data_IF_084043906986
#
_entry.id   IF_084043906986
#
_cell.length_a   1.000
_cell.length_b   1.000
_cell.length_c   1.000
_cell.angle_alpha   90.00
_cell.angle_beta   90.00
_cell.angle_gamma   90.00
#
_symmetry.space_group_name_H-M   'P 1'
#
loop_
_entity.id
_entity.type
_entity.pdbx_description
1 polymer ?
#
# COMPACT_ATOMS: atom_id res chain seq x y z
N UNK A 1 40.88 6.24 -21.42
CA UNK A 1 39.95 5.54 -22.47
C UNK A 1 39.02 5.58 -21.17
N UNK A 2 37.45 6.48 -21.43
CA UNK A 2 37.08 6.48 -20.57
C UNK A 2 35.66 5.69 -20.97
N UNK A 3 35.63 4.55 -19.51
CA UNK A 3 34.74 3.57 -20.02
C UNK A 3 32.98 4.53 -19.04
N UNK A 4 32.58 4.99 -20.35
CA UNK A 4 30.89 5.42 -20.06
C UNK A 4 30.00 4.08 -20.01
N UNK A 5 30.06 4.07 -18.57
CA UNK A 5 29.11 2.88 -18.16
C UNK A 5 27.70 3.15 -18.41
N UNK A 6 27.32 2.43 -19.32
CA UNK A 6 25.91 3.01 -20.00
C UNK A 6 24.80 2.62 -18.86
N UNK A 7 24.74 3.73 -18.07
CA UNK A 7 23.76 3.45 -17.10
C UNK A 7 22.41 2.66 -17.33
N UNK A 8 22.19 1.27 -17.19
CA UNK A 8 20.81 0.87 -17.94
C UNK A 8 19.84 1.94 -17.08
N UNK A 9 18.57 2.05 -17.73
CA UNK A 9 17.61 2.56 -17.39
C UNK A 9 16.80 1.46 -16.69
N UNK A 10 17.26 1.47 -14.98
CA UNK A 10 16.44 0.64 -14.24
C UNK A 10 15.19 0.68 -14.67
N UNK A 11 14.58 -0.53 -14.78
CA UNK A 11 13.28 -0.79 -15.08
C UNK A 11 12.36 -0.83 -13.94
N UNK A 12 10.68 -0.58 -14.56
CA UNK A 12 9.80 -0.43 -13.10
C UNK A 12 9.88 -1.95 -12.36
N UNK A 13 10.44 -2.55 -12.35
CA UNK A 13 10.50 -4.41 -11.69
C UNK A 13 11.67 -4.60 -11.07
N UNK A 14 12.68 -3.76 -11.71
CA UNK A 14 14.05 -3.66 -10.93
C UNK A 14 14.12 -3.90 -8.99
N UNK A 15 14.91 -4.73 -8.78
CA UNK A 15 15.37 -4.99 -7.26
C UNK A 15 16.78 -4.37 -7.68
N UNK A 16 16.53 -3.24 -6.71
CA UNK A 16 18.17 -2.11 -6.60
C UNK A 16 17.99 -2.09 -4.91
N UNK A 17 19.10 -2.14 -4.69
CA UNK A 17 19.62 -1.56 -3.13
C UNK A 17 18.63 -0.53 -2.69
N UNK A 18 18.53 0.26 -3.51
CA UNK A 18 17.53 1.35 -3.33
C UNK A 18 16.36 1.29 -3.11
N UNK A 19 15.40 0.64 -3.54
CA UNK A 19 14.09 -0.54 -3.82
C UNK A 19 13.84 -1.18 -2.50
N UNK A 20 15.04 -2.04 -1.74
CA UNK A 20 14.86 -2.69 -0.57
C UNK A 20 14.63 -1.32 0.42
N UNK A 21 15.97 -0.71 0.61
CA UNK A 21 15.88 0.21 1.59
C UNK A 21 14.88 0.72 1.56
N UNK A 22 13.98 1.46 0.90
CA UNK A 22 12.55 2.40 0.65
C UNK A 22 11.91 1.31 0.96
N UNK A 23 11.03 -0.05 0.26
CA UNK A 23 10.88 -1.17 1.04
C UNK A 23 10.75 -1.00 2.61
N UNK A 24 12.03 -1.39 2.88
CA UNK A 24 12.06 -1.72 4.31
C UNK A 24 11.98 -0.62 5.31
N UNK A 25 11.95 0.83 4.98
CA UNK A 25 11.59 1.93 5.47
C UNK A 25 10.28 1.73 5.62
N UNK A 26 9.51 1.69 4.50
CA UNK A 26 7.86 1.70 4.32
C UNK A 26 7.14 0.79 5.49
N UNK A 27 8.27 -0.71 5.17
CA UNK A 27 7.30 -1.76 5.90
C UNK A 27 7.57 -1.64 7.20
N UNK A 28 8.76 -1.25 8.01
CA UNK A 28 8.62 -0.66 9.30
C UNK A 28 7.65 0.80 9.69
N UNK A 29 7.48 1.63 8.96
CA UNK A 29 6.90 2.37 9.40
C UNK A 29 5.02 2.13 9.84
N UNK A 30 4.69 0.91 8.43
CA UNK A 30 3.78 0.64 8.44
C UNK A 30 3.12 -0.24 9.72
N UNK A 31 4.36 -1.78 9.31
CA UNK A 31 4.31 -1.75 11.02
C UNK A 31 4.08 -0.94 12.42
N UNK A 32 5.11 -0.09 12.39
CA UNK A 32 4.78 0.72 13.82
C UNK A 32 3.23 1.65 13.74
N UNK A 33 3.19 2.12 12.61
CA UNK A 33 1.67 2.42 12.93
C UNK A 33 0.39 1.79 12.85
N UNK A 34 0.62 0.49 12.68
CA UNK A 34 -0.06 -0.60 12.57
C UNK A 34 -0.09 -0.99 14.27
N UNK A 35 0.46 -1.27 14.72
CA UNK A 35 0.70 -1.23 16.18
C UNK A 35 0.23 -0.27 17.18
N UNK A 36 0.52 1.26 16.70
CA UNK A 36 0.04 2.35 17.53
C UNK A 36 -1.52 2.31 17.49
N UNK A 37 -1.96 2.09 16.27
CA UNK A 37 -3.37 2.04 16.23
C UNK A 37 -4.18 0.71 16.25
N UNK A 38 -3.62 -0.11 16.84
CA UNK A 38 -4.57 -1.50 17.29
C UNK A 38 -4.85 -1.37 17.68
N UNK A 39 -6.62 -1.68 18.14
CA UNK A 39 -7.49 -1.54 18.95
C UNK A 39 -8.44 -0.78 18.37
N UNK A 40 -8.12 0.06 17.29
CA UNK A 40 -9.63 0.95 16.98
C UNK A 40 -10.51 -0.30 15.94
N UNK A 41 -11.64 -0.95 16.33
CA UNK A 41 -12.58 -2.11 15.94
C UNK A 41 -13.16 -1.02 15.20
N UNK A 42 -13.58 -1.29 13.96
CA UNK A 42 -14.93 -1.06 13.01
C UNK A 42 -16.18 -1.50 13.65
N UNK A 43 -16.94 -1.10 14.22
CA UNK A 43 -18.18 -1.32 14.98
C UNK A 43 -18.91 -1.81 13.49
N UNK A 44 -19.50 -3.20 14.08
CA UNK A 44 -20.95 -4.11 13.16
C UNK A 44 -19.35 -4.94 12.09
N UNK A 45 -18.23 -5.22 12.27
CA UNK A 45 -17.43 -5.87 11.49
C UNK A 45 -16.66 -6.91 12.08
N UNK A 46 -16.44 -7.85 11.41
CA UNK A 46 -15.33 -9.35 12.27
C UNK A 46 -13.87 -8.68 11.91
N UNK A 47 -13.72 -8.29 13.51
CA UNK A 47 -11.91 -8.20 13.52
C UNK A 47 -11.15 -6.92 12.34
N UNK A 48 -12.30 -5.76 11.56
CA UNK A 48 -11.67 -5.03 11.03
C UNK A 48 -11.53 -4.16 11.92
N UNK A 49 -9.82 -3.63 11.75
CA UNK A 49 -9.84 -2.40 12.18
C UNK A 49 -9.49 -0.79 11.25
N UNK A 50 -9.76 0.24 11.93
CA UNK A 50 -9.74 1.30 11.36
C UNK A 50 -7.87 1.78 10.92
N UNK A 51 -7.96 1.79 9.54
CA UNK A 51 -6.23 1.96 9.25
C UNK A 51 -6.07 3.43 9.11
N UNK A 52 -5.79 4.52 9.61
CA UNK A 52 -5.57 6.03 8.86
C UNK A 52 -3.84 5.83 8.40
N UNK A 53 -3.29 4.89 8.61
CA UNK A 53 -1.77 4.48 8.26
C UNK A 53 -1.58 3.75 6.81
N UNK A 54 -3.01 3.10 6.30
CA UNK A 54 -3.19 2.02 5.57
C UNK A 54 -2.55 3.16 3.84
N UNK A 55 -2.78 4.67 3.90
CA UNK A 55 -2.24 5.55 3.49
C UNK A 55 -0.68 5.59 2.84
N UNK A 56 0.20 5.03 3.73
CA UNK A 56 1.55 5.01 3.72
C UNK A 56 1.92 3.84 2.88
N UNK A 57 1.19 2.34 2.58
CA UNK A 57 1.51 1.49 1.49
C UNK A 57 1.17 1.98 0.30
N UNK A 58 0.28 2.88 0.15
CA UNK A 58 0.03 3.32 -1.27
C UNK A 58 0.98 4.49 -1.62
N UNK A 59 0.97 5.31 -0.73
CA UNK A 59 1.91 6.18 -1.66
C UNK A 59 3.36 5.82 -1.39
N UNK A 60 4.26 4.88 -0.30
CA UNK A 60 4.91 4.41 -0.94
C UNK A 60 4.81 3.54 -2.30
N UNK A 61 3.85 2.61 -2.50
CA UNK A 61 3.91 2.17 -4.36
C UNK A 61 4.09 3.45 -5.27
N UNK A 62 3.22 4.81 -5.02
CA UNK A 62 3.18 5.45 -5.69
C UNK A 62 4.31 6.79 -6.14
N UNK A 63 5.07 6.27 -4.82
CA UNK A 63 6.52 7.51 -5.07
C UNK A 63 7.14 6.75 -5.11
N UNK A 64 7.33 5.39 -5.67
CA UNK A 64 8.94 4.51 -5.19
C UNK A 64 8.70 3.08 -6.02
N UNK A 65 7.29 3.34 -6.34
CA UNK A 65 7.48 2.26 -7.46
C UNK A 65 6.35 0.45 -6.73
N UNK A 66 6.32 -0.33 -7.86
CA UNK A 66 5.07 -1.64 -7.73
C UNK A 66 5.65 -2.23 -6.24
N UNK A 67 7.06 -2.33 -6.93
CA UNK A 67 7.99 -3.66 -5.82
C UNK A 67 8.34 -3.31 -4.31
N UNK A 68 8.51 -1.52 -4.09
CA UNK A 68 8.31 -1.19 -2.88
C UNK A 68 6.91 -1.26 -2.08
N UNK A 69 6.44 -0.68 -3.27
CA UNK A 69 4.61 -0.46 -2.40
C UNK A 69 3.70 -2.03 -2.30
N UNK A 70 4.40 -3.13 -2.85
CA UNK A 70 4.11 -4.57 -2.50
C UNK A 70 4.78 -4.77 -1.28
N UNK A 71 6.17 -4.94 -1.06
CA UNK A 71 6.53 -4.93 0.37
C UNK A 71 6.23 -4.33 1.61
N UNK A 72 6.25 -2.98 1.06
CA UNK A 72 5.59 -1.95 1.88
C UNK A 72 4.60 -2.70 2.90
N UNK A 73 3.05 -2.82 1.79
CA UNK A 73 2.12 -3.61 2.40
C UNK A 73 2.36 -4.95 2.91
N UNK A 74 3.09 -5.63 2.12
CA UNK A 74 2.93 -7.02 2.44
C UNK A 74 3.70 -7.48 3.93
N UNK A 75 5.16 -6.83 3.33
CA UNK A 75 5.53 -7.11 4.66
C UNK A 75 5.74 -6.62 6.61
N UNK A 76 5.23 -5.34 6.13
CA UNK A 76 4.88 -4.42 7.06
C UNK A 76 3.40 -4.43 7.93
N UNK A 77 2.68 -5.13 7.06
CA UNK A 77 1.17 -6.01 7.40
C UNK A 77 1.80 -7.37 8.34
N UNK A 78 2.14 -8.33 8.06
CA UNK A 78 3.57 -9.13 8.32
C UNK A 78 4.13 -8.60 9.97
N UNK A 79 4.87 -8.04 9.80
CA UNK A 79 5.34 -7.54 11.08
C UNK A 79 4.35 -6.68 11.79
N UNK A 80 3.80 -6.27 11.76
CA UNK A 80 2.37 -5.44 11.89
C UNK A 80 1.38 -6.29 12.97
N UNK A 81 1.09 -7.04 12.37
CA UNK A 81 0.51 -8.02 13.04
C UNK A 81 1.17 -9.09 14.23
N UNK A 82 2.54 -9.57 14.22
CA UNK A 82 3.50 -9.89 15.38
C UNK A 82 3.23 -8.75 16.04
N UNK A 83 3.56 -7.91 15.98
CA UNK A 83 3.34 -6.84 16.90
C UNK A 83 2.54 -6.64 17.67
N UNK A 84 1.19 -6.53 17.37
CA UNK A 84 0.00 -6.41 17.68
C UNK A 84 -0.19 -7.86 19.02
N UNK A 85 0.38 -9.38 18.72
CA UNK A 85 -0.14 -10.38 19.12
C UNK A 85 -0.93 -11.30 18.19
N UNK A 86 -1.47 -10.41 17.15
CA UNK A 86 -2.53 -10.98 16.32
C UNK A 86 -1.59 -12.74 15.44
N UNK A 87 0.00 -12.34 15.12
CA UNK A 87 0.41 -13.22 14.48
C UNK A 87 0.74 -13.07 13.33
N UNK A 88 2.04 -13.08 12.77
CA UNK A 88 2.30 -13.17 11.53
C UNK A 88 2.03 -13.49 10.20
N UNK A 89 0.99 -14.81 10.60
CA UNK A 89 0.75 -16.01 9.08
C UNK A 89 -0.71 -16.03 9.56
N UNK A 90 -1.54 -15.47 10.80
CA UNK A 90 -2.82 -15.65 11.16
C UNK A 90 -3.49 -15.24 9.63
N UNK A 91 -3.58 -14.23 9.25
CA UNK A 91 -4.15 -13.24 8.43
C UNK A 91 -3.58 -13.14 7.24
N UNK A 92 -2.51 -14.09 6.93
CA UNK A 92 -2.14 -13.88 5.33
C UNK A 92 -2.46 -13.52 4.63
N UNK A 93 -3.39 -13.81 3.58
CA UNK A 93 -4.37 -13.35 2.57
C UNK A 93 -4.72 -11.54 2.89
N UNK A 94 -4.75 -10.92 3.72
CA UNK A 94 -5.10 -9.66 4.33
C UNK A 94 -3.48 -9.29 4.01
N UNK A 95 -2.13 -9.68 4.42
CA UNK A 95 -0.71 -8.97 4.10
C UNK A 95 -0.77 -9.33 2.57
N UNK A 96 -1.25 -10.19 1.54
CA UNK A 96 -1.11 -10.08 0.31
C UNK A 96 -2.15 -8.68 -0.21
N UNK A 97 -3.46 -8.95 0.67
CA UNK A 97 -4.17 -7.93 -0.32
C UNK A 97 -3.55 -6.52 -0.06
N UNK A 98 -2.91 -6.31 1.19
CA UNK A 98 -2.27 -4.86 1.54
C UNK A 98 -0.97 -4.96 0.54
N UNK A 99 -0.71 -5.67 0.20
CA UNK A 99 0.79 -5.78 -0.93
C UNK A 99 0.52 -5.57 -2.19
N UNK A 100 -0.69 -6.27 -2.57
CA UNK A 100 -0.91 -6.21 -4.38
C UNK A 100 -1.64 -4.86 -4.32
N UNK A 101 -2.20 -3.93 -2.64
CA UNK A 101 -2.90 -2.66 -3.21
C UNK A 101 -1.93 -1.75 -3.27
N UNK A 102 -1.12 -1.95 -2.30
CA UNK A 102 0.78 -0.84 -2.50
C UNK A 102 1.65 -1.25 -4.14
N UNK A 103 1.52 -2.67 -4.83
CA UNK A 103 1.60 -2.71 -5.85
C UNK A 103 1.14 -1.49 -7.03
N UNK A 104 -0.36 -2.08 -6.87
CA UNK A 104 -1.02 -1.48 -8.08
C UNK A 104 -0.73 0.11 -7.92
N UNK A 105 -0.81 0.46 -6.74
CA UNK A 105 -0.65 2.45 -6.28
C UNK A 105 0.45 2.19 -7.27
N UNK A 106 1.47 1.41 -7.11
CA UNK A 106 2.68 2.00 -7.67
C UNK A 106 2.66 1.53 -9.29
N UNK A 107 1.63 1.33 -9.90
CA UNK A 107 1.63 1.53 -11.27
C UNK A 107 1.45 2.24 -11.60
N UNK A 108 0.31 3.59 -10.92
CA UNK A 108 0.06 4.34 -11.71
C UNK A 108 0.81 5.73 -12.10
N UNK A 109 1.93 6.05 -11.55
CA UNK A 109 2.48 6.92 -12.39
C UNK A 109 3.22 6.76 -13.21
N UNK A 110 3.28 4.98 -14.15
CA UNK A 110 4.06 4.77 -15.13
C UNK A 110 2.54 5.10 -16.38
N UNK A 111 1.34 5.14 -15.82
CA UNK A 111 0.06 4.95 -16.87
C UNK A 111 -0.42 6.52 -16.50
N UNK A 112 -0.17 7.16 -15.53
CA UNK A 112 -0.65 8.19 -15.30
C UNK A 112 0.25 9.49 -15.48
N UNK A 113 1.41 9.41 -15.90
CA UNK A 113 2.62 10.70 -16.54
C UNK A 113 1.96 11.46 -16.86
N UNK A 114 1.59 11.67 -17.84
CA UNK A 114 0.77 12.49 -18.51
C UNK A 114 0.05 14.02 -17.60
N UNK A 115 -0.80 13.17 -16.72
CA UNK A 115 -1.55 13.69 -16.35
C UNK A 115 -1.30 14.39 -14.69
N UNK A 116 0.29 14.21 -14.44
CA UNK A 116 0.63 14.77 -13.31
C UNK A 116 1.68 16.25 -13.81
N UNK A 117 0.92 17.23 -14.23
CA UNK A 117 1.60 18.33 -14.66
C UNK A 117 1.75 19.23 -13.63
N UNK A 118 1.00 19.05 -12.25
CA UNK A 118 0.77 19.99 -11.19
C UNK A 118 0.91 19.44 -9.97
N UNK A 119 1.33 19.79 -8.73
CA UNK A 119 1.38 19.23 -7.50
C UNK A 119 -0.40 19.23 -7.14
N UNK A 120 -1.61 19.91 -7.82
CA UNK A 120 -2.67 19.18 -7.39
C UNK A 120 -3.19 18.22 -8.26
N UNK A 121 -2.44 18.23 -9.38
CA UNK A 121 -3.32 17.15 -10.15
C UNK A 121 -2.31 15.61 -10.10
N UNK A 122 -0.93 15.69 -9.04
CA UNK A 122 -0.37 14.79 -8.81
C UNK A 122 -0.91 14.34 -7.26
N UNK A 123 -1.73 14.83 -6.35
CA UNK A 123 -2.24 15.04 -5.24
C UNK A 123 -3.62 14.28 -6.15
N UNK A 124 -4.48 14.68 -6.62
CA UNK A 124 -5.57 14.11 -7.35
C UNK A 124 -5.32 12.11 -7.79
N UNK A 125 -4.49 12.07 -8.95
CA UNK A 125 -3.91 10.94 -8.92
C UNK A 125 -3.68 9.97 -8.02
N UNK A 126 -2.90 10.76 -7.22
CA UNK A 126 -2.32 9.51 -5.67
C UNK A 126 -3.56 9.37 -4.76
N UNK A 127 -4.51 10.17 -4.65
CA UNK A 127 -5.53 9.55 -4.33
C UNK A 127 -6.34 8.86 -5.20
N UNK A 128 -6.53 9.26 -6.31
CA UNK A 128 -7.36 7.69 -7.09
C UNK A 128 -6.80 6.31 -6.97
N UNK A 129 -5.64 6.45 -6.92
CA UNK A 129 -4.38 5.42 -7.24
C UNK A 129 -4.66 4.81 -5.99
N UNK A 130 -4.50 5.22 -5.27
CA UNK A 130 -4.75 4.60 -3.74
C UNK A 130 -6.05 3.97 -3.46
N UNK A 131 -7.46 5.17 -3.76
CA UNK A 131 -8.45 4.22 -4.08
C UNK A 131 -9.00 2.88 -4.72
N UNK A 132 -8.46 3.27 -5.91
CA UNK A 132 -8.24 2.10 -7.21
C UNK A 132 -7.63 0.66 -6.60
N UNK A 133 -5.94 1.35 -6.07
CA UNK A 133 -5.54 -0.01 -6.13
C UNK A 133 -5.79 -0.74 -4.92
N UNK A 134 -6.92 -0.30 -3.59
CA UNK A 134 -7.38 -0.65 -2.63
C UNK A 134 -8.42 -1.16 -3.06
N UNK A 135 -9.22 -1.04 -4.03
CA UNK A 135 -10.46 -1.44 -4.27
C UNK A 135 -10.00 -3.26 -5.26
N UNK A 136 -9.27 -3.10 -6.03
CA UNK A 136 -8.15 -3.97 -6.86
C UNK A 136 -7.76 -5.30 -5.99
N UNK A 137 -6.65 -4.44 -4.99
CA UNK A 137 -6.09 -5.27 -4.37
C UNK A 137 -6.97 -6.18 -3.27
N UNK A 138 -7.60 -5.76 -2.79
CA UNK A 138 -8.61 -6.17 -1.83
C UNK A 138 -9.95 -7.48 -2.32
N UNK A 139 -9.97 -7.58 -3.23
CA UNK A 139 -10.56 -8.63 -4.06
C UNK A 139 -9.86 -10.13 -3.34
N UNK A 140 -8.54 -10.15 -3.51
CA UNK A 140 -7.67 -11.32 -2.42
C UNK A 140 -8.14 -11.84 -1.80
N UNK A 141 -8.84 -11.40 -0.69
CA UNK A 141 -9.04 -11.77 0.23
C UNK A 141 -10.53 -12.71 -0.11
N UNK A 142 -10.80 -12.71 -0.89
CA UNK A 142 -11.65 -13.69 -1.28
C UNK A 142 -11.35 -15.16 -1.65
N UNK A 143 -9.93 -15.05 -1.71
CA UNK A 143 -9.34 -16.68 -1.66
C UNK A 143 -9.71 -17.24 -0.48
N UNK A 144 -10.38 -17.24 0.47
CA UNK A 144 -10.98 -17.90 1.79
C UNK A 144 -12.12 -18.27 1.57
N UNK A 145 -12.92 -18.34 0.33
CA UNK A 145 -13.45 -19.11 -0.01
C UNK A 145 -13.33 -20.55 -0.70
N UNK A 146 -11.90 -20.66 -0.73
CA UNK A 146 -11.23 -21.84 -0.91
C UNK A 146 -10.32 -21.99 0.05
N UNK A 147 -9.58 -21.15 0.52
CA UNK A 147 -8.49 -21.65 1.72
C UNK A 147 -9.32 -21.37 3.17
N UNK A 148 -10.77 -20.88 3.65
CA UNK A 148 -10.74 -20.22 4.96
C UNK A 148 -12.57 -21.36 4.48
N UNK A 149 -12.95 -22.11 4.26
CA UNK A 149 -14.81 -22.55 4.35
C UNK A 149 -15.31 -21.96 5.60
N UNK A 150 -15.21 -21.33 6.04
CA UNK A 150 -16.09 -20.94 7.09
C UNK A 150 -17.20 -19.75 6.99
N UNK A 151 -16.56 -18.92 6.37
CA UNK A 151 -17.55 -18.01 5.69
C UNK A 151 -18.38 -18.21 4.38
N UNK A 152 -19.35 -17.62 3.98
CA UNK A 152 -20.08 -17.67 2.49
C UNK A 152 -19.76 -16.56 1.54
N UNK A 153 -19.88 -16.28 0.38
CA UNK A 153 -19.05 -15.16 -0.46
C UNK A 153 -19.56 -13.67 0.28
N UNK A 154 -21.51 -14.34 0.81
CA UNK A 154 -22.27 -12.77 1.17
C UNK A 154 -21.68 -12.46 2.58
N UNK A 155 -21.06 -13.24 3.30
CA UNK A 155 -20.76 -13.19 4.44
C UNK A 155 -18.98 -12.54 3.97
N UNK A 156 -18.33 -12.59 3.58
CA UNK A 156 -17.15 -11.99 2.92
C UNK A 156 -17.01 -10.73 2.36
N UNK A 157 -18.23 -10.99 1.60
CA UNK A 157 -18.42 -9.44 0.91
C UNK A 157 -18.93 -8.16 2.01
N UNK A 158 -19.78 -8.64 2.96
CA UNK A 158 -20.31 -7.52 3.67
C UNK A 158 -19.87 -7.70 5.16
N UNK A 159 -19.16 -8.33 5.74
CA UNK A 159 -18.09 -7.92 6.66
C UNK A 159 -17.11 -7.79 6.77
N UNK A 160 -16.48 -8.35 5.39
CA UNK A 160 -14.76 -7.64 5.40
C UNK A 160 -14.52 -6.90 4.27
N UNK A 161 -14.97 -7.98 2.92
CA UNK A 161 -14.43 -6.64 1.97
C UNK A 161 -15.20 -5.32 1.50
N UNK A 162 -16.57 -4.83 2.08
CA UNK A 162 -17.16 -3.72 1.86
C UNK A 162 -16.65 -2.60 3.05
N UNK A 163 -16.65 -2.86 4.40
CA UNK A 163 -16.15 -2.03 5.41
C UNK A 163 -14.50 -1.88 5.44
N UNK A 164 -13.84 -3.34 4.74
CA UNK A 164 -12.41 -2.64 4.31
C UNK A 164 -12.41 -1.86 3.37
N UNK A 165 -12.54 -2.08 2.23
CA UNK A 165 -12.97 -0.86 1.11
C UNK A 165 -12.69 0.24 1.47
N UNK A 166 -13.96 0.81 2.29
CA UNK A 166 -14.47 1.86 2.49
C UNK A 166 -13.40 2.58 3.25
N UNK A 167 -12.92 1.66 4.26
CA UNK A 167 -12.27 2.96 5.44
C UNK A 167 -10.78 2.85 4.62
N UNK A 168 -10.09 1.79 4.50
CA UNK A 168 -9.42 1.43 3.52
C UNK A 168 -8.85 3.08 2.36
N UNK A 169 -9.79 2.74 1.80
CA UNK A 169 -9.95 3.70 0.16
C UNK A 169 -10.09 5.74 1.03
N UNK A 170 -10.65 5.13 2.14
CA UNK A 170 -11.05 6.68 2.78
C UNK A 170 -9.32 6.97 3.47
N UNK A 171 -8.56 6.41 4.13
CA UNK A 171 -6.93 6.51 4.86
C UNK A 171 -6.09 6.95 3.21
N UNK A 172 -6.39 5.93 2.36
CA UNK A 172 -5.66 6.04 1.35
C UNK A 172 -5.83 7.57 0.41
N UNK A 173 -7.30 8.29 0.21
CA UNK A 173 -7.61 9.47 -0.33
C UNK A 173 -6.84 10.11 0.35
N UNK A 174 -7.23 10.48 1.32
CA UNK A 174 -6.62 11.57 2.74
C UNK A 174 -5.13 11.37 2.61
N UNK A 175 -4.38 10.34 3.04
CA UNK A 175 -3.02 9.98 3.75
C UNK A 175 -2.42 10.21 2.37
N UNK A 176 -2.60 9.14 1.19
CA UNK A 176 -1.82 9.18 0.00
C UNK A 176 -1.08 10.49 -0.45
N UNK A 177 -2.48 11.77 -1.26
CA UNK A 177 -2.32 12.67 -1.35
C UNK A 177 -1.38 13.88 -0.78
N UNK A 178 -1.37 13.52 0.57
CA UNK A 178 -0.96 14.10 1.44
C UNK A 178 0.76 14.21 1.09
N UNK A 179 1.00 12.90 1.76
CA UNK A 179 2.57 12.34 2.14
C UNK A 179 3.16 12.55 0.38
N UNK A 180 2.43 12.19 -0.65
CA UNK A 180 3.09 12.81 -1.86
C UNK A 180 3.09 14.13 -1.97
N UNK A 181 2.62 15.52 -1.91
CA UNK A 181 2.96 16.53 -1.80
C UNK A 181 3.90 17.29 -0.98
N UNK A 182 3.92 16.19 0.56
CA UNK A 182 4.70 16.44 1.59
C UNK A 182 6.66 15.97 0.92
N UNK A 183 6.23 15.14 -0.05
CA UNK A 183 7.98 14.28 -0.62
C UNK A 183 7.99 15.31 -1.58
N UNK A 184 7.36 15.80 -2.55
CA UNK A 184 7.75 16.85 -3.69
C UNK A 184 8.80 17.44 -3.44
N UNK A 185 9.07 18.58 -2.62
CA UNK A 185 9.79 19.76 -1.96
C UNK A 185 11.06 19.25 -1.91
N UNK A 186 11.02 17.64 -1.25
CA UNK A 186 12.29 17.11 -0.78
C UNK A 186 12.56 16.13 -1.72
N UNK A 187 12.14 15.59 -2.86
CA UNK A 187 12.60 15.04 -3.89
C UNK A 187 13.12 15.81 -4.69
N UNK A 188 12.48 17.01 -5.23
CA UNK A 188 12.99 18.10 -6.33
C UNK A 188 14.69 18.71 -5.54
N UNK A 189 15.12 18.91 -4.10
CA UNK A 189 16.11 19.08 -3.45
C UNK A 189 17.17 17.85 -3.73
N UNK A 190 16.88 16.73 -3.59
CA UNK A 190 17.82 15.47 -3.76
C UNK A 190 18.05 15.29 -5.45
N UNK A 191 17.64 16.10 -6.10
CA UNK A 191 17.87 16.31 -7.61
C UNK A 191 17.23 15.34 -8.37
N UNK A 192 16.16 14.31 -7.92
CA UNK A 192 15.37 13.08 -8.36
C UNK A 192 13.78 13.53 -8.78
#
# INVERSE_FOLDING_TARGET
MTTTAMGQSEGTWSVTTRVIVYAAIGAALYALFNWLSFGIAMPGTNDVSIRPHYGLLTFFGFAFGPVVGFLTGFVGNVVGDQLTGWGAFTSWQWSVANGLAGMIAGLFPFWMASRMSSPGSKAVTAAVAGVVATVIGFLFIFVELVTQQEMGFNAILTTEYIPTVIGNSIAAAIVTPILVLAWEPLREQLGR
#
